data_IF_150081057719
#
_entry.id   IF_150081057719
#
_cell.length_a   1.000
_cell.length_b   1.000
_cell.length_c   1.000
_cell.angle_alpha   90.00
_cell.angle_beta   90.00
_cell.angle_gamma   90.00
#
_symmetry.space_group_name_H-M   'P 1'
#
loop_
_entity.id
_entity.type
_entity.pdbx_description
1 polymer ?
#
# COMPACT_ATOMS: atom_id res chain seq x y z
N UNK A 1 8.32 -15.41 7.11
CA UNK A 1 6.99 -14.31 7.13
C UNK A 1 5.92 -14.71 5.36
N UNK A 2 5.31 -14.95 4.78
CA UNK A 2 4.47 -14.85 4.07
C UNK A 2 3.89 -13.69 3.39
N UNK A 3 3.58 -12.84 2.02
CA UNK A 3 2.67 -11.76 1.78
C UNK A 3 1.72 -12.49 1.26
N UNK A 4 0.08 -12.27 1.20
CA UNK A 4 -0.45 -12.59 0.32
C UNK A 4 -1.66 -11.70 -0.55
N UNK A 5 -1.68 -11.42 -1.37
CA UNK A 5 -2.49 -10.34 -2.41
C UNK A 5 -3.59 -10.60 -2.86
N UNK A 6 -4.56 -9.70 -2.22
CA UNK A 6 -5.63 -10.26 -3.09
C UNK A 6 -6.23 -8.78 -3.74
N UNK A 7 -6.30 -9.16 -5.00
CA UNK A 7 -6.45 -8.03 -5.85
C UNK A 7 -8.08 -8.01 -6.60
N UNK A 8 -8.79 -7.39 -6.87
CA UNK A 8 -10.13 -7.22 -7.33
C UNK A 8 -10.03 -6.48 -8.46
N UNK A 9 -9.91 -7.29 -10.04
CA UNK A 9 -9.79 -6.89 -10.90
C UNK A 9 -11.41 -7.35 -11.72
N UNK A 10 -11.80 -5.98 -12.20
CA UNK A 10 -13.46 -5.88 -12.48
C UNK A 10 -12.92 -6.83 -14.01
N UNK A 11 -14.10 -7.69 -14.34
CA UNK A 11 -14.48 -8.39 -15.02
C UNK A 11 -14.55 -8.02 -16.69
N UNK A 12 -15.19 -6.74 -16.96
CA UNK A 12 -15.55 -6.14 -17.54
C UNK A 12 -15.26 -4.83 -17.03
N UNK A 13 -14.39 -3.56 -17.62
CA UNK A 13 -14.33 -2.43 -17.57
C UNK A 13 -15.74 -1.70 -18.19
N UNK A 14 -16.57 -1.56 -17.84
CA UNK A 14 -17.96 -0.48 -17.87
C UNK A 14 -17.96 0.53 -17.59
N UNK A 15 -17.29 0.97 -16.63
CA UNK A 15 -17.27 2.85 -15.94
C UNK A 15 -15.96 3.16 -15.49
N UNK A 16 -15.86 4.49 -15.46
CA UNK A 16 -14.63 4.98 -14.84
C UNK A 16 -13.94 4.62 -14.02
N UNK A 17 -14.68 3.96 -13.01
CA UNK A 17 -14.09 3.57 -11.49
C UNK A 17 -13.48 2.12 -12.00
N UNK A 18 -13.86 2.13 -13.07
CA UNK A 18 -13.48 0.36 -12.89
C UNK A 18 -11.88 0.08 -13.02
N UNK A 19 -11.10 1.44 -13.49
CA UNK A 19 -8.99 1.79 -13.39
C UNK A 19 -8.91 2.05 -12.36
N UNK A 20 -9.52 2.01 -10.71
CA UNK A 20 -9.79 2.23 -9.79
C UNK A 20 -9.39 0.64 -9.25
N UNK A 21 -8.52 -0.09 -9.03
CA UNK A 21 -8.72 -1.12 -8.73
C UNK A 21 -8.02 -1.70 -7.14
N UNK A 22 -9.30 -1.84 -6.13
CA UNK A 22 -8.78 -2.05 -4.87
C UNK A 22 -7.88 -3.57 -4.25
N UNK A 23 -6.79 -3.12 -3.84
CA UNK A 23 -5.76 -4.36 -3.09
C UNK A 23 -5.70 -3.85 -1.80
N UNK A 24 -5.99 -5.30 -1.35
CA UNK A 24 -5.96 -5.94 0.18
C UNK A 24 -4.23 -6.31 0.10
N UNK A 25 -3.63 -6.39 1.20
CA UNK A 25 -2.47 -7.28 1.11
C UNK A 25 -2.23 -7.98 2.61
N UNK A 26 -2.38 -9.08 3.05
CA UNK A 26 -2.38 -9.80 4.14
C UNK A 26 -1.30 -10.02 4.20
N UNK A 27 -0.34 -10.02 5.83
CA UNK A 27 1.06 -10.34 6.01
C UNK A 27 0.57 -11.36 6.87
N UNK A 28 1.23 -12.36 6.30
CA UNK A 28 1.16 -13.36 7.14
C UNK A 28 2.46 -14.14 8.02
N UNK A 29 2.53 -14.92 9.05
CA UNK A 29 3.26 -15.40 9.57
C UNK A 29 3.05 -16.75 10.50
N UNK A 30 4.00 -17.67 10.60
CA UNK A 30 3.30 -19.04 11.29
C UNK A 30 3.52 -18.74 12.44
N UNK A 31 2.71 -20.39 12.94
CA UNK A 31 2.07 -20.53 13.96
C UNK A 31 3.24 -20.24 15.44
N UNK A 32 3.22 -20.09 16.47
CA UNK A 32 3.89 -20.46 17.62
C UNK A 32 3.59 -22.13 17.56
N UNK A 33 4.95 -22.97 18.09
CA UNK A 33 4.80 -23.75 18.64
C UNK A 33 4.07 -24.14 20.36
N UNK A 34 2.74 -24.60 19.95
CA UNK A 34 2.95 -24.89 21.47
C UNK A 34 2.41 -26.45 21.83
N UNK A 35 3.55 -26.76 23.35
CA UNK A 35 3.50 -28.33 23.54
C UNK A 35 2.11 -28.63 24.32
N UNK A 36 1.13 -27.77 24.24
CA UNK A 36 0.05 -28.59 24.88
C UNK A 36 -0.92 -28.61 24.37
N UNK A 37 -1.15 -28.67 23.29
CA UNK A 37 -1.99 -28.42 22.04
C UNK A 37 -1.67 -30.02 21.47
N UNK A 38 -2.44 -31.05 21.98
CA UNK A 38 -1.76 -32.60 20.83
C UNK A 38 -2.28 -32.88 19.49
N UNK A 39 -2.75 -31.53 19.05
CA UNK A 39 -2.96 -31.67 17.58
C UNK A 39 -2.26 -30.58 17.05
N UNK A 40 -0.97 -30.95 16.39
CA UNK A 40 -0.07 -30.51 15.39
C UNK A 40 -0.55 -29.87 14.42
N UNK A 41 -0.54 -28.06 14.72
CA UNK A 41 -0.76 -26.96 13.99
C UNK A 41 0.37 -26.87 13.07
N UNK A 42 1.42 -27.57 12.96
CA UNK A 42 2.67 -26.79 12.54
C UNK A 42 2.42 -25.60 11.18
N UNK A 43 1.33 -26.15 10.64
CA UNK A 43 1.16 -25.45 9.38
C UNK A 43 0.18 -24.19 9.15
N UNK A 44 0.03 -23.85 10.73
CA UNK A 44 -1.12 -22.63 10.72
C UNK A 44 -0.38 -21.36 10.62
N UNK A 45 -0.92 -20.91 9.86
CA UNK A 45 -0.49 -19.18 9.43
C UNK A 45 -1.81 -17.65 9.93
N UNK A 46 -1.17 -17.77 10.51
CA UNK A 46 -1.71 -15.97 11.14
C UNK A 46 -1.95 -14.96 10.24
N UNK A 47 -2.86 -13.91 10.08
CA UNK A 47 -2.30 -12.88 9.85
C UNK A 47 -1.91 -12.28 10.66
N UNK A 48 -0.61 -11.12 10.58
CA UNK A 48 -0.29 -9.98 11.47
C UNK A 48 -0.22 -8.96 11.15
N UNK A 49 -0.13 -8.81 9.74
CA UNK A 49 -0.53 -7.51 9.22
C UNK A 49 -1.11 -7.43 8.11
N UNK A 50 -1.59 -5.44 7.83
CA UNK A 50 -2.66 -5.95 6.67
C UNK A 50 -2.67 -4.73 5.90
N UNK A 51 -2.92 -4.10 4.95
CA UNK A 51 -2.25 -3.12 3.79
C UNK A 51 -3.64 -2.93 3.24
N UNK A 52 -4.31 -2.06 2.74
CA UNK A 52 -5.80 -1.57 2.14
C UNK A 52 -5.13 -0.34 1.14
N UNK A 53 -5.43 -0.54 0.07
CA UNK A 53 -4.88 0.32 -1.31
C UNK A 53 -5.79 0.01 -2.51
N UNK A 54 -5.67 1.16 -2.98
CA UNK A 54 -5.88 1.27 -4.12
C UNK A 54 -5.03 1.22 -5.87
N UNK A 55 -5.65 1.07 -6.72
CA UNK A 55 -4.24 1.27 -7.80
C UNK A 55 -5.22 1.60 -9.37
N UNK A 56 -4.48 2.81 -9.53
CA UNK A 56 -5.42 3.57 -11.02
C UNK A 56 -4.15 2.86 -11.88
N UNK A 57 -4.93 1.87 -12.92
CA UNK A 57 -4.64 1.62 -13.77
C UNK A 57 -4.22 2.70 -15.20
N UNK A 58 -3.20 3.34 -14.53
CA UNK A 58 -3.71 5.03 -15.75
C UNK A 58 -3.04 4.55 -17.20
N UNK A 59 -2.07 3.94 -17.41
CA UNK A 59 -1.50 3.45 -18.54
C UNK A 59 -2.60 3.01 -19.82
N UNK A 60 -3.12 2.29 -18.84
CA UNK A 60 -4.47 1.04 -19.39
C UNK A 60 -5.38 2.37 -19.97
N UNK A 61 -5.81 3.20 -19.16
CA UNK A 61 -7.18 3.97 -19.11
C UNK A 61 -6.41 4.82 -20.16
N UNK A 62 -5.45 5.70 -20.43
CA UNK A 62 -5.09 6.67 -21.51
C UNK A 62 -5.21 5.89 -22.83
N UNK A 63 -4.76 4.83 -22.87
CA UNK A 63 -4.67 3.93 -23.65
C UNK A 63 -6.32 3.40 -24.49
N UNK A 64 -7.42 3.40 -23.60
CA UNK A 64 -8.51 3.30 -24.05
C UNK A 64 -9.44 4.50 -24.12
N UNK A 65 -8.60 5.54 -24.35
CA UNK A 65 -8.83 6.81 -24.41
C UNK A 65 -10.09 7.40 -22.95
N UNK A 66 -9.95 7.43 -22.12
CA UNK A 66 -10.20 8.09 -20.63
C UNK A 66 -9.36 9.02 -20.09
N UNK A 67 -10.39 9.98 -19.74
CA UNK A 67 -9.64 11.34 -19.32
C UNK A 67 -9.18 10.54 -18.06
N UNK A 68 -7.68 10.98 -17.28
CA UNK A 68 -7.58 10.26 -15.77
C UNK A 68 -7.84 11.48 -15.14
N UNK A 69 -8.22 12.96 -15.20
CA UNK A 69 -8.58 13.70 -14.60
C UNK A 69 -10.29 13.18 -13.88
N UNK A 70 -10.63 13.06 -15.04
CA UNK A 70 -12.29 12.35 -14.97
C UNK A 70 -12.61 11.28 -14.34
N UNK A 71 -11.61 10.17 -14.67
CA UNK A 71 -11.57 8.63 -13.64
C UNK A 71 -11.32 9.01 -12.03
N UNK A 72 -10.20 9.70 -11.87
CA UNK A 72 -9.68 10.40 -10.57
C UNK A 72 -11.47 10.94 -10.12
N UNK A 73 -11.90 12.30 -10.63
CA UNK A 73 -12.90 12.77 -10.05
C UNK A 73 -14.32 11.18 -9.97
N UNK A 74 -14.85 10.29 -10.93
CA UNK A 74 -15.88 9.55 -10.89
C UNK A 74 -15.45 8.65 -9.40
N UNK A 75 -13.80 8.64 -9.27
CA UNK A 75 -13.48 6.95 -8.01
C UNK A 75 -13.58 7.77 -6.77
N UNK A 76 -13.02 8.78 -6.74
CA UNK A 76 -13.55 9.45 -5.11
C UNK A 76 -12.70 10.93 -4.74
N UNK A 77 -12.85 11.86 -4.17
CA UNK A 77 -11.97 12.83 -3.88
C UNK A 77 -10.56 12.73 -3.58
N UNK A 78 -10.41 11.70 -2.56
CA UNK A 78 -8.62 11.08 -2.71
C UNK A 78 -8.26 11.31 -4.21
N UNK A 79 -8.78 10.33 -5.28
CA UNK A 79 -7.91 10.09 -6.26
C UNK A 79 -8.12 11.60 -7.19
N UNK A 80 -9.11 12.12 -6.97
CA UNK A 80 -9.42 13.87 -7.78
C UNK A 80 -7.70 14.66 -6.87
N UNK A 81 -7.79 14.26 -5.89
CA UNK A 81 -6.79 15.13 -4.91
C UNK A 81 -5.40 14.80 -5.44
N UNK A 82 -5.00 13.48 -5.41
CA UNK A 82 -3.64 12.70 -5.88
C UNK A 82 -3.60 13.50 -7.49
N UNK A 83 -4.37 13.56 -8.18
CA UNK A 83 -4.26 13.74 -9.70
C UNK A 83 -3.91 15.43 -9.62
N UNK A 84 -4.49 16.43 -9.02
CA UNK A 84 -4.09 17.77 -8.57
C UNK A 84 -3.10 17.59 -8.02
N UNK A 85 -2.53 17.25 -6.95
CA UNK A 85 -1.23 17.14 -6.37
C UNK A 85 -0.10 17.17 -7.71
N UNK A 86 -0.19 15.29 -8.47
CA UNK A 86 0.88 15.08 -8.98
C UNK A 86 1.27 15.91 -10.29
N UNK A 87 -0.02 16.70 -11.13
CA UNK A 87 -0.36 17.24 -12.39
C UNK A 87 -0.16 18.71 -12.47
N UNK A 88 0.51 18.75 -13.45
CA UNK A 88 0.75 21.01 -13.69
C UNK A 88 -0.49 21.18 -14.15
N UNK A 89 -0.82 21.98 -13.40
CA UNK A 89 -2.40 22.54 -14.08
C UNK A 89 -2.07 23.55 -15.50
N UNK A 90 -0.77 23.26 -16.04
CA UNK A 90 -0.68 23.70 -17.79
C UNK A 90 -0.16 22.69 -18.69
N UNK A 91 0.28 21.53 -18.26
CA UNK A 91 0.28 20.76 -19.14
C UNK A 91 -0.17 18.90 -19.00
N UNK A 92 -0.62 18.77 -19.65
CA UNK A 92 -1.49 17.00 -19.37
C UNK A 92 0.41 16.61 -19.10
N UNK A 93 1.50 16.48 -17.80
CA UNK A 93 2.06 15.92 -17.27
C UNK A 93 2.21 16.23 -16.26
N UNK A 94 3.47 15.45 -14.91
CA UNK A 94 3.73 15.60 -14.06
C UNK A 94 4.06 16.88 -14.12
N UNK A 95 3.99 17.03 -12.50
CA UNK A 95 4.83 18.90 -11.98
C UNK A 95 6.54 18.39 -12.09
N UNK A 96 6.88 19.30 -12.48
CA UNK A 96 8.47 19.57 -12.89
C UNK A 96 9.62 19.07 -11.61
N UNK A 97 8.74 19.48 -10.55
CA UNK A 97 9.50 19.57 -9.54
C UNK A 97 9.47 18.15 -8.65
N UNK A 98 8.63 17.93 -9.15
CA UNK A 98 8.38 16.37 -8.54
C UNK A 98 10.17 15.25 -8.88
N UNK A 99 10.43 15.36 -9.76
CA UNK A 99 11.15 15.25 -10.73
C UNK A 99 11.22 13.55 -11.33
N UNK A 100 9.86 13.40 -11.60
CA UNK A 100 9.39 12.33 -12.39
C UNK A 100 9.94 12.42 -13.56
N UNK A 101 9.91 10.57 -14.30
CA UNK A 101 10.12 10.17 -15.11
C UNK A 101 8.87 9.83 -16.24
N UNK A 102 8.33 10.60 -17.36
CA UNK A 102 7.41 10.04 -18.16
C UNK A 102 6.60 8.78 -17.60
N UNK A 103 7.21 7.82 -17.74
CA UNK A 103 7.43 6.49 -17.72
C UNK A 103 6.40 5.73 -16.46
N UNK A 104 5.65 6.56 -16.09
CA UNK A 104 4.42 6.03 -14.74
C UNK A 104 3.76 5.15 -15.35
N UNK A 105 3.41 3.43 -15.26
CA UNK A 105 2.07 2.84 -15.29
C UNK A 105 1.38 2.49 -14.52
N UNK A 106 1.61 2.90 -13.51
CA UNK A 106 0.41 2.99 -12.63
C UNK A 106 0.66 4.05 -11.36
N UNK A 107 -0.56 4.26 -10.60
CA UNK A 107 -0.20 5.06 -9.60
C UNK A 107 -1.09 4.05 -8.12
N UNK A 108 -0.54 4.04 -7.09
CA UNK A 108 -0.82 3.25 -5.94
C UNK A 108 -1.31 4.00 -4.87
N UNK A 109 -2.42 4.36 -4.58
CA UNK A 109 -2.68 5.00 -3.42
C UNK A 109 -2.71 3.85 -2.01
N UNK A 110 -2.07 4.22 -1.08
CA UNK A 110 -2.07 3.38 0.22
C UNK A 110 -3.10 3.81 1.22
N UNK A 111 -4.29 3.44 1.80
CA UNK A 111 -5.40 4.14 2.58
C UNK A 111 -4.89 3.79 3.92
N UNK A 112 -4.52 2.70 4.19
CA UNK A 112 -4.15 2.66 5.47
C UNK A 112 -3.47 1.09 5.59
N UNK A 113 -2.97 0.79 6.44
CA UNK A 113 -1.82 -0.37 6.90
C UNK A 113 -1.84 -0.49 8.56
N UNK A 114 -1.71 -1.98 8.68
CA UNK A 114 -1.91 -2.21 10.40
C UNK A 114 -1.20 -3.27 10.68
N UNK A 115 -0.38 -3.19 11.07
CA UNK A 115 1.02 -4.24 12.08
C UNK A 115 1.02 -4.59 13.30
N UNK A 116 0.80 -5.75 13.82
CA UNK A 116 0.46 -6.16 14.50
C UNK A 116 1.82 -5.94 15.75
N UNK A 117 1.45 -5.19 17.12
CA UNK A 117 2.69 -4.20 17.34
C UNK A 117 3.52 -5.56 18.39
N UNK A 118 3.22 -6.41 18.48
CA UNK A 118 4.55 -7.56 19.05
C UNK A 118 5.14 -7.55 18.05
N UNK A 119 5.13 -6.99 16.56
CA UNK A 119 5.94 -7.58 15.57
C UNK A 119 7.00 -6.92 15.83
N UNK A 120 8.09 -7.09 15.81
CA UNK A 120 9.38 -6.44 16.82
C UNK A 120 10.28 -5.39 15.37
N UNK A 121 9.85 -5.64 14.31
CA UNK A 121 10.33 -5.03 13.11
C UNK A 121 9.55 -4.93 11.47
N UNK A 122 8.68 -3.79 11.83
CA UNK A 122 7.74 -3.67 10.57
C UNK A 122 8.19 -3.08 9.08
N UNK A 123 9.20 -2.58 9.01
CA UNK A 123 10.14 -1.93 8.10
C UNK A 123 9.98 -2.76 7.15
N UNK A 124 10.44 -4.20 7.49
CA UNK A 124 10.64 -5.19 6.04
C UNK A 124 9.19 -5.41 5.57
N UNK A 125 8.22 -5.71 6.47
CA UNK A 125 6.92 -6.14 6.20
C UNK A 125 6.54 -5.11 5.75
N UNK A 126 6.48 -3.87 5.44
CA UNK A 126 6.00 -2.82 5.24
C UNK A 126 6.56 -2.48 3.33
N UNK A 127 7.81 -2.86 3.47
CA UNK A 127 8.55 -3.04 2.38
C UNK A 127 7.86 -3.82 1.32
N UNK A 128 7.77 -5.70 2.09
CA UNK A 128 7.17 -6.07 1.21
C UNK A 128 6.51 -6.32 0.85
N UNK A 129 5.31 -5.46 1.61
CA UNK A 129 3.75 -5.45 1.13
C UNK A 129 3.70 -4.56 0.01
N UNK A 130 4.23 -3.27 0.05
CA UNK A 130 4.36 -2.07 -1.24
C UNK A 130 5.13 -2.76 -1.94
N UNK A 131 6.13 -3.04 -2.22
CA UNK A 131 6.64 -3.86 -3.61
C UNK A 131 5.80 -5.00 -4.09
N UNK A 132 5.11 -5.91 -3.33
CA UNK A 132 4.18 -6.67 -3.84
C UNK A 132 2.38 -6.22 -4.31
N UNK A 133 1.96 -4.62 -4.18
CA UNK A 133 1.26 -4.17 -5.05
C UNK A 133 1.67 -3.39 -6.18
N UNK A 134 2.96 -3.26 -5.86
CA UNK A 134 3.73 -1.93 -7.28
C UNK A 134 4.49 -2.83 -7.93
N UNK A 135 4.81 -2.04 -8.91
CA UNK A 135 5.68 -2.45 -10.40
C UNK A 135 7.38 -1.39 -9.98
N UNK A 136 8.04 -1.67 -10.70
CA UNK A 136 9.38 -0.74 -10.65
C UNK A 136 9.01 0.79 -11.17
N UNK A 137 7.86 0.57 -12.14
CA UNK A 137 7.04 2.04 -12.95
C UNK A 137 6.25 2.26 -11.91
N UNK A 138 5.79 2.25 -10.49
CA UNK A 138 4.79 2.71 -9.82
C UNK A 138 5.42 3.88 -9.35
N UNK A 139 4.18 4.64 -9.44
CA UNK A 139 4.22 6.14 -7.88
C UNK A 139 3.70 5.70 -6.56
N UNK A 140 3.91 5.66 -5.67
CA UNK A 140 3.14 5.34 -4.19
C UNK A 140 2.53 6.39 -3.69
N UNK A 141 1.51 6.56 -3.42
CA UNK A 141 0.90 7.47 -2.48
C UNK A 141 0.17 6.97 -1.34
N UNK A 142 0.44 8.07 -0.46
CA UNK A 142 -0.64 7.93 1.42
C UNK A 142 -0.75 9.16 1.61
N UNK A 143 -1.47 9.40 2.46
CA UNK A 143 -1.97 10.57 3.52
C UNK A 143 -0.47 10.53 4.30
N UNK A 144 0.02 12.01 4.56
CA UNK A 144 0.77 12.01 5.65
C UNK A 144 0.11 12.64 7.01
N UNK A 145 -0.91 11.59 7.86
CA UNK A 145 -1.46 11.92 8.69
C UNK A 145 -0.20 12.16 9.72
N UNK A 146 -0.42 13.56 10.46
CA UNK A 146 0.50 13.78 11.75
C UNK A 146 -0.96 13.23 12.89
N UNK A 147 -0.54 12.00 13.35
CA UNK A 147 -1.29 11.22 14.34
C UNK A 147 -0.68 11.75 15.78
N UNK A 148 -1.19 11.35 16.79
CA UNK A 148 -0.24 11.73 18.12
C UNK A 148 0.51 10.17 18.39
N UNK A 149 0.32 9.12 17.54
CA UNK A 149 0.52 7.42 17.41
C UNK A 149 0.80 7.17 16.87
N UNK A 150 1.25 7.33 15.26
CA UNK A 150 1.38 6.91 13.83
C UNK A 150 1.57 5.35 13.78
N UNK A 151 1.43 4.34 13.58
CA UNK A 151 1.52 3.19 13.23
C UNK A 151 2.89 3.11 12.28
N UNK A 152 3.75 3.74 11.58
CA UNK A 152 4.85 3.93 11.53
C UNK A 152 5.25 5.22 11.82
N UNK A 153 6.72 5.37 12.07
CA UNK A 153 7.45 6.70 12.17
C UNK A 153 7.55 7.42 10.89
N UNK A 154 7.88 8.65 11.09
CA UNK A 154 8.58 9.42 10.20
C UNK A 154 9.89 9.20 8.96
N UNK A 155 10.63 8.51 9.69
CA UNK A 155 11.83 8.22 9.61
C UNK A 155 12.07 6.59 9.10
N UNK A 156 11.44 5.78 9.56
CA UNK A 156 10.56 4.72 9.03
C UNK A 156 10.07 4.94 7.45
N UNK A 157 9.42 6.01 7.07
CA UNK A 157 8.55 6.33 6.15
C UNK A 157 9.99 6.64 5.40
N UNK A 158 10.41 7.57 5.30
CA UNK A 158 11.82 8.03 4.38
C UNK A 158 12.46 7.25 4.18
N UNK A 159 13.25 5.77 5.10
CA UNK A 159 13.73 4.88 4.90
C UNK A 159 13.43 4.24 3.81
N UNK A 160 12.04 3.83 4.10
CA UNK A 160 10.95 3.29 2.74
C UNK A 160 10.91 4.04 1.32
N UNK A 161 12.00 5.18 1.39
CA UNK A 161 12.02 6.08 -0.20
C UNK A 161 10.71 7.14 0.12
N UNK A 162 9.60 7.29 1.03
CA UNK A 162 8.63 8.25 0.44
C UNK A 162 8.90 9.81 1.34
N UNK A 163 8.83 10.51 0.27
CA UNK A 163 9.16 12.26 0.50
C UNK A 163 8.04 12.63 0.59
N UNK A 164 7.83 13.79 1.57
CA UNK A 164 6.73 14.57 1.44
C UNK A 164 6.39 15.22 0.33
N UNK A 165 5.35 15.86 -0.46
CA UNK A 165 5.12 16.47 -1.61
C UNK A 165 5.33 17.58 -0.74
N UNK A 166 5.67 19.00 -1.59
CA UNK A 166 5.40 20.38 -1.30
C UNK A 166 4.15 20.86 -1.90
N UNK A 167 3.47 21.55 -0.38
CA UNK A 167 2.29 21.96 -0.04
C UNK A 167 1.11 21.08 -0.55
N UNK A 168 1.25 19.68 -0.02
CA UNK A 168 0.26 18.67 0.19
C UNK A 168 0.27 18.13 1.31
N UNK A 169 -0.76 17.16 1.68
CA UNK A 169 -0.95 16.04 2.52
C UNK A 169 0.17 15.31 2.36
N UNK A 170 0.08 14.84 1.15
CA UNK A 170 0.69 13.51 0.21
C UNK A 170 2.29 12.90 0.75
N UNK A 171 2.51 11.92 0.78
CA UNK A 171 3.50 11.26 0.56
C UNK A 171 3.68 10.61 -0.67
N UNK A 172 4.82 10.59 -1.25
CA UNK A 172 5.08 9.89 -2.73
C UNK A 172 6.71 8.88 -2.72
N UNK A 173 6.61 7.84 -3.00
CA UNK A 173 7.63 6.79 -2.94
C UNK A 173 7.92 6.85 -4.63
N UNK A 174 8.69 6.98 -5.00
CA UNK A 174 8.90 6.40 -6.62
C UNK A 174 9.82 5.39 -6.73
N UNK A 175 8.76 4.23 -6.90
CA UNK A 175 9.68 2.82 -7.23
C UNK A 175 11.09 2.94 -8.13
N UNK A 176 10.96 3.82 -8.78
CA UNK A 176 12.42 3.64 -9.81
C UNK A 176 13.65 4.38 -9.16
N UNK A 177 13.41 4.88 -8.11
CA UNK A 177 14.82 5.64 -7.36
C UNK A 177 15.00 4.89 -6.20
N UNK A 178 16.21 4.63 -5.90
CA UNK A 178 16.75 4.01 -4.97
C UNK A 178 16.31 4.79 -3.75
N UNK A 179 16.23 4.01 -2.66
CA UNK A 179 15.84 4.53 -1.36
C UNK A 179 16.77 3.48 0.14
N UNK A 180 17.10 3.87 1.15
CA UNK A 180 17.71 3.65 1.96
C UNK A 180 17.61 2.07 2.37
N UNK A 181 16.04 2.09 2.58
CA UNK A 181 16.43 0.23 3.02
C UNK A 181 16.34 -0.60 1.74
N UNK A 182 15.56 -0.40 0.78
CA UNK A 182 15.81 -1.27 -0.55
C UNK A 182 17.73 -1.32 -0.88
N UNK A 183 18.11 -0.25 -0.50
CA UNK A 183 20.23 -0.33 -0.89
C UNK A 183 20.69 -1.14 -0.21
N UNK A 184 20.28 -1.18 1.59
CA UNK A 184 20.52 -2.06 2.58
C UNK A 184 19.83 -3.53 2.27
N UNK A 185 19.14 -3.75 1.74
CA UNK A 185 18.19 -4.81 1.89
C UNK A 185 17.68 -5.32 0.59
N UNK A 186 18.39 -5.68 -0.69
CA UNK A 186 18.09 -5.18 -2.49
C UNK A 186 16.96 -6.49 -1.98
N UNK A 187 17.17 -7.76 -1.48
CA UNK A 187 16.72 -8.66 -2.07
C UNK A 187 15.52 -8.68 -0.72
N UNK A 188 14.74 -7.91 0.29
CA UNK A 188 14.54 -7.57 1.89
C UNK A 188 15.02 -7.95 2.63
N UNK A 189 14.36 -8.00 3.91
CA UNK A 189 14.89 -8.38 4.96
C UNK A 189 14.11 -9.71 5.45
N UNK A 190 14.54 -10.50 6.07
CA UNK A 190 13.21 -11.38 6.83
C UNK A 190 13.16 -11.05 8.17
N UNK A 191 11.93 -10.88 8.73
CA UNK A 191 11.86 -11.16 10.15
C UNK A 191 10.94 -12.18 10.87
N UNK A 192 12.05 -12.42 11.80
CA UNK A 192 11.65 -13.64 12.45
C UNK A 192 10.34 -13.88 13.30
N UNK A 193 9.49 -13.79 13.46
CA UNK A 193 8.10 -14.02 14.70
C UNK A 193 7.04 -15.10 14.21
N UNK A 194 7.00 -15.61 15.09
CA UNK A 194 5.65 -16.71 15.30
C UNK A 194 4.33 -15.96 15.71
N UNK A 195 2.99 -16.12 15.12
CA UNK A 195 2.01 -15.78 14.90
C UNK A 195 1.20 -16.75 16.25
N UNK A 196 0.33 -16.18 16.83
CA UNK A 196 -1.40 -17.13 17.49
C UNK A 196 -2.46 -16.12 17.02
N UNK A 197 -3.46 -17.36 17.27
CA UNK A 197 -4.43 -16.80 16.98
C UNK A 197 -5.26 -14.84 18.24
N UNK A 198 -4.23 -14.91 18.72
CA UNK A 198 -4.76 -13.73 19.84
C UNK A 198 -3.95 -12.75 18.48
N UNK A 199 -3.33 -12.69 18.14
CA UNK A 199 -2.88 -12.08 17.28
C UNK A 199 -3.57 -11.26 15.96
N UNK A 200 -3.73 -12.67 15.15
CA UNK A 200 -5.19 -12.20 14.38
C UNK A 200 -6.60 -11.80 14.78
N UNK A 201 -6.64 -11.86 15.61
CA UNK A 201 -8.22 -11.45 16.46
C UNK A 201 -7.79 -10.19 17.07
N UNK A 202 -6.67 -9.65 17.25
CA UNK A 202 -6.18 -8.35 17.67
C UNK A 202 -6.45 -7.47 16.00
N UNK A 203 -5.96 -8.34 15.07
CA UNK A 203 -5.16 -7.39 13.65
C UNK A 203 -6.96 -7.42 13.42
N UNK A 204 -7.66 -7.80 12.97
CA UNK A 204 -9.85 -7.99 12.92
C UNK A 204 -9.90 -7.32 13.82
N UNK A 205 -9.71 -7.05 15.14
CA UNK A 205 -10.73 -6.02 15.51
C UNK A 205 -10.50 -4.73 15.08
N UNK A 206 -9.21 -4.48 15.50
CA UNK A 206 -8.47 -2.95 14.97
C UNK A 206 -8.59 -2.29 13.50
N UNK A 207 -8.55 -3.54 12.73
CA UNK A 207 -8.65 -3.12 11.63
C UNK A 207 -10.26 -3.04 11.10
N UNK A 208 -11.11 -3.23 11.71
CA UNK A 208 -12.49 -3.13 11.55
C UNK A 208 -12.86 -1.42 11.92
N UNK A 209 -12.16 -1.54 12.91
CA UNK A 209 -12.74 -0.27 13.72
C UNK A 209 -11.64 0.98 12.75
N UNK A 210 -10.82 0.95 11.58
CA UNK A 210 -9.72 1.89 10.96
C UNK A 210 -10.65 2.25 10.06
N UNK A 211 -11.19 0.94 9.32
CA UNK A 211 -12.20 1.51 8.00
C UNK A 211 -13.89 1.40 8.29
N UNK A 212 -13.82 3.02 8.30
CA UNK A 212 -15.61 3.04 8.49
C UNK A 212 -16.85 2.72 7.12
N UNK A 213 -16.00 2.61 6.22
CA UNK A 213 -16.54 2.27 5.03
C UNK A 213 -16.27 1.62 3.87
N UNK A 214 -16.14 0.17 4.22
CA UNK A 214 -15.52 -0.75 3.12
C UNK A 214 -16.42 -1.17 2.24
N UNK A 215 -15.85 -1.06 0.70
CA UNK A 215 -16.49 -1.76 -0.04
C UNK A 215 -16.54 -3.26 0.02
N UNK A 216 -17.42 -4.51 0.92
CA UNK A 216 -17.46 -5.29 0.75
C UNK A 216 -16.97 -6.33 -0.14
N UNK A 217 -16.02 -6.32 0.51
CA UNK A 217 -14.60 -7.52 0.21
C UNK A 217 -15.94 -8.84 0.50
#
# INVERSE_FOLDING_TARGET
MQINVNCRIPVARESESDFVVPILVDIVAPGKFSIDSAHDDLDSEYIVGRVWAERLDWFLAETLGFSPVHLCDAASSTWLQVYETLMSKKRNGFRKDLHLEDMVDDLVFVHEFLIHPEVPDRLPLLDAALRSISSNQSLILMYHEPAESPPVDDWELRDLGFKKIARSSLLLRDNQYRYPFGDAHPGGRAVEFAANAEHEEWLLDHWNSLIADHPSL
#
